data_IF_760090673161
#
_entry.id   IF_760090673161
#
_cell.length_a   1.000
_cell.length_b   1.000
_cell.length_c   1.000
_cell.angle_alpha   90.00
_cell.angle_beta   90.00
_cell.angle_gamma   90.00
#
_symmetry.space_group_name_H-M   'P 1'
#
loop_
_entity.id
_entity.type
_entity.pdbx_description
1 polymer ?
#
# COMPACT_ATOMS: atom_id res chain seq x y z
N UNK A 1 21.50 0.74 -21.28
CA UNK A 1 20.31 0.16 -21.32
C UNK A 1 19.66 1.32 -22.33
N UNK A 2 18.61 1.25 -23.36
CA UNK A 2 18.09 2.06 -24.33
C UNK A 2 16.22 2.07 -24.41
N UNK A 3 15.92 2.97 -24.59
CA UNK A 3 14.35 3.07 -24.55
C UNK A 3 13.49 3.74 -25.69
N UNK A 4 12.82 3.68 -26.43
CA UNK A 4 12.12 3.99 -27.78
C UNK A 4 11.05 5.43 -27.24
N UNK A 5 10.68 5.01 -25.75
CA UNK A 5 9.75 5.64 -25.12
C UNK A 5 10.13 7.04 -24.95
N UNK A 6 11.15 7.07 -24.58
CA UNK A 6 12.25 8.67 -24.35
C UNK A 6 11.93 9.76 -25.87
N UNK A 7 12.35 10.83 -25.45
CA UNK A 7 12.31 11.37 -27.09
C UNK A 7 14.25 11.38 -27.21
N UNK A 8 14.55 12.33 -28.20
CA UNK A 8 15.40 12.06 -29.13
C UNK A 8 16.69 12.44 -27.94
N UNK A 9 17.98 12.02 -27.86
CA UNK A 9 18.79 12.79 -26.68
C UNK A 9 18.43 12.25 -25.34
N UNK A 10 17.50 11.29 -24.78
CA UNK A 10 16.62 10.93 -23.85
C UNK A 10 16.34 9.50 -23.51
N UNK A 11 16.90 9.23 -24.77
CA UNK A 11 16.70 7.31 -24.82
C UNK A 11 17.81 6.76 -23.74
N UNK A 12 19.07 6.74 -24.04
CA UNK A 12 20.02 5.81 -23.28
C UNK A 12 20.33 6.22 -21.90
N UNK A 13 20.31 5.41 -20.95
CA UNK A 13 20.52 5.72 -19.05
C UNK A 13 21.82 4.19 -19.39
N UNK A 14 22.96 4.71 -18.14
CA UNK A 14 23.77 4.24 -17.91
C UNK A 14 23.79 3.81 -16.31
N UNK A 15 23.54 2.61 -15.75
CA UNK A 15 23.22 2.32 -14.34
C UNK A 15 24.18 1.17 -14.20
N UNK A 16 25.91 1.30 -13.87
CA UNK A 16 26.09 1.01 -13.30
C UNK A 16 25.76 0.27 -11.34
N UNK A 17 26.67 -1.18 -11.08
CA UNK A 17 26.70 -1.73 -9.81
C UNK A 17 27.83 -2.55 -9.49
N UNK A 18 28.28 -2.87 -8.41
CA UNK A 18 29.10 -3.02 -8.00
C UNK A 18 28.99 -3.55 -6.63
N UNK A 19 29.87 -4.88 -6.35
CA UNK A 19 29.46 -5.77 -5.20
C UNK A 19 30.73 -6.46 -4.70
N UNK A 20 31.10 -6.60 -3.28
CA UNK A 20 31.78 -7.18 -2.56
C UNK A 20 31.10 -7.75 -1.97
N UNK A 21 31.83 -9.36 -1.14
CA UNK A 21 31.40 -10.14 -0.55
C UNK A 21 32.71 -10.95 0.07
N UNK A 22 33.02 -10.69 1.43
CA UNK A 22 33.87 -11.48 2.41
C UNK A 22 33.67 -12.47 2.75
N UNK A 23 34.03 -13.74 3.00
CA UNK A 23 33.63 -14.99 3.74
C UNK A 23 34.42 -15.19 4.48
N UNK A 24 34.32 -14.03 6.15
CA UNK A 24 34.72 -14.01 7.07
C UNK A 24 35.56 -15.40 7.89
N UNK A 25 34.80 -16.75 7.67
CA UNK A 25 34.79 -17.86 8.70
C UNK A 25 36.03 -18.90 7.79
N UNK A 26 36.34 -18.63 6.31
CA UNK A 26 37.68 -19.06 5.84
C UNK A 26 38.80 -18.33 6.48
N UNK A 27 38.85 -17.55 6.85
CA UNK A 27 40.09 -16.75 7.56
C UNK A 27 40.41 -17.54 8.46
N UNK A 28 41.95 -17.29 8.47
CA UNK A 28 42.72 -18.66 10.02
C UNK A 28 42.30 -17.86 11.28
N UNK A 29 42.00 -16.63 11.59
CA UNK A 29 41.92 -15.84 12.48
C UNK A 29 40.68 -17.11 13.07
N UNK A 30 39.84 -17.26 12.46
CA UNK A 30 38.45 -17.95 12.84
C UNK A 30 38.33 -19.56 12.94
N UNK A 31 39.12 -19.65 12.84
CA UNK A 31 39.54 -21.45 13.33
C UNK A 31 38.54 -21.87 14.36
N UNK A 32 39.08 -21.42 15.76
CA UNK A 32 38.54 -21.46 16.69
C UNK A 32 37.12 -21.48 16.59
N UNK A 33 36.37 -20.63 15.99
CA UNK A 33 34.82 -20.41 16.16
C UNK A 33 33.99 -21.24 14.96
N UNK A 34 35.04 -22.25 14.86
CA UNK A 34 34.36 -23.12 13.94
C UNK A 34 33.31 -24.16 14.69
N UNK A 35 33.10 -24.59 15.71
CA UNK A 35 32.80 -25.58 16.63
C UNK A 35 31.10 -25.34 17.05
N UNK A 36 30.52 -23.83 16.52
CA UNK A 36 29.76 -23.32 16.92
C UNK A 36 29.31 -22.32 15.57
N UNK A 37 30.00 -21.26 14.83
CA UNK A 37 29.66 -20.77 14.26
C UNK A 37 30.54 -21.51 12.75
N UNK A 38 29.69 -21.99 11.84
CA UNK A 38 29.98 -22.93 10.73
C UNK A 38 30.24 -21.89 9.61
N UNK A 39 29.85 -20.28 9.26
CA UNK A 39 29.64 -19.45 8.06
C UNK A 39 29.17 -18.19 8.65
N UNK A 40 30.24 -17.08 7.98
CA UNK A 40 30.12 -15.60 7.77
C UNK A 40 30.74 -15.17 6.82
N UNK A 41 29.94 -14.42 6.46
CA UNK A 41 29.97 -13.54 5.22
C UNK A 41 29.45 -12.08 5.33
N UNK A 42 30.09 -11.58 4.92
CA UNK A 42 29.64 -9.96 5.05
C UNK A 42 29.32 -9.38 3.51
N UNK A 43 28.46 -8.88 3.06
CA UNK A 43 28.33 -8.16 1.88
C UNK A 43 28.12 -6.92 2.16
N UNK A 44 28.76 -6.34 1.21
CA UNK A 44 28.23 -4.60 0.36
C UNK A 44 28.19 -5.05 -0.97
N UNK A 45 27.11 -3.91 -1.15
CA UNK A 45 26.56 -3.49 -2.80
C UNK A 45 26.01 -2.27 -2.93
N UNK A 46 25.98 -1.66 -3.92
CA UNK A 46 25.49 -0.16 -4.44
C UNK A 46 25.21 -0.90 -5.87
N UNK A 47 23.99 -0.40 -6.52
CA UNK A 47 24.03 -0.04 -7.55
C UNK A 47 22.70 1.07 -8.20
N UNK A 48 22.40 0.70 -9.13
CA UNK A 48 21.73 1.94 -9.92
C UNK A 48 21.16 0.79 -11.17
N UNK A 49 19.45 0.91 -11.48
CA UNK A 49 18.29 0.05 -12.36
C UNK A 49 17.74 1.24 -13.09
N UNK A 50 17.67 1.26 -13.81
CA UNK A 50 16.65 2.05 -14.76
C UNK A 50 14.71 1.79 -15.10
N UNK A 51 14.17 2.85 -14.95
CA UNK A 51 12.56 1.93 -14.61
C UNK A 51 12.50 2.80 -16.01
N UNK A 52 11.28 2.72 -16.84
CA UNK A 52 10.78 2.95 -18.22
C UNK A 52 9.07 2.92 -17.98
N UNK A 53 9.06 2.21 -17.29
CA UNK A 53 7.75 2.09 -17.09
C UNK A 53 5.97 3.11 -17.35
N UNK A 54 6.65 3.87 -18.38
CA UNK A 54 5.20 4.52 -19.21
C UNK A 54 4.55 4.07 -20.35
N UNK A 55 4.07 4.49 -20.72
CA UNK A 55 2.84 4.86 -22.05
C UNK A 55 4.08 5.30 -23.20
N UNK A 56 4.29 4.63 -24.10
CA UNK A 56 4.64 5.28 -25.64
C UNK A 56 4.16 6.53 -25.82
N UNK A 57 5.22 7.04 -26.62
CA UNK A 57 5.09 8.92 -27.00
C UNK A 57 4.73 9.71 -26.43
N UNK A 58 5.26 9.60 -24.82
CA UNK A 58 4.91 10.91 -23.34
C UNK A 58 5.54 12.05 -24.08
N UNK A 59 6.02 11.97 -24.66
CA UNK A 59 7.09 13.12 -25.45
C UNK A 59 6.29 14.05 -26.64
N UNK A 60 5.02 13.49 -27.09
CA UNK A 60 4.19 13.85 -27.59
C UNK A 60 2.84 13.99 -27.23
N UNK A 61 1.98 15.15 -27.59
CA UNK A 61 0.28 15.65 -27.45
C UNK A 61 0.02 14.77 -28.95
N UNK A 62 -0.48 13.48 -28.51
CA UNK A 62 -1.67 12.95 -29.30
C UNK A 62 -2.75 13.47 -29.92
N UNK A 63 -3.30 13.67 -30.83
CA UNK A 63 -4.24 14.43 -30.74
C UNK A 63 -5.32 12.95 -31.12
N UNK A 64 -6.55 13.23 -30.32
CA UNK A 64 -8.10 12.56 -30.32
C UNK A 64 -8.73 13.05 -31.11
N UNK A 65 -9.73 12.55 -31.64
CA UNK A 65 -11.00 12.87 -32.22
C UNK A 65 -12.40 12.79 -31.52
N UNK A 66 -11.85 11.16 -30.47
CA UNK A 66 -13.15 10.29 -29.94
C UNK A 66 -14.03 11.32 -29.30
N UNK A 67 -14.80 11.63 -29.06
CA UNK A 67 -16.07 12.01 -28.29
C UNK A 67 -16.04 13.97 -28.21
N UNK A 68 -15.33 14.05 -29.33
CA UNK A 68 -15.05 15.61 -29.73
C UNK A 68 -16.23 16.14 -31.25
N UNK A 69 -17.87 16.10 -30.69
CA UNK A 69 -18.68 16.38 -31.50
C UNK A 69 -19.03 17.58 -31.30
N UNK A 70 -19.12 18.59 -32.36
CA UNK A 70 -19.74 20.04 -32.14
C UNK A 70 -20.97 20.01 -33.60
N UNK A 71 -21.76 20.45 -32.74
CA UNK A 71 -22.81 20.72 -33.68
C UNK A 71 -23.12 22.31 -34.02
N UNK A 72 -22.92 22.66 -35.51
CA UNK A 72 -23.06 23.78 -36.02
C UNK A 72 -24.68 24.18 -36.35
N UNK A 73 -25.40 24.98 -36.05
CA UNK A 73 -26.94 25.13 -36.19
C UNK A 73 -27.58 25.75 -35.19
N UNK A 74 -28.60 26.77 -35.71
CA UNK A 74 -29.65 27.56 -34.66
C UNK A 74 -31.16 26.49 -34.17
N UNK A 75 -30.98 25.17 -34.94
CA UNK A 75 -31.89 24.91 -34.09
C UNK A 75 -31.94 23.53 -33.58
N UNK A 76 -31.95 23.33 -32.40
CA UNK A 76 -31.97 22.56 -31.36
C UNK A 76 -33.20 22.09 -31.52
N UNK A 77 -33.06 20.53 -32.15
CA UNK A 77 -34.48 19.54 -32.29
C UNK A 77 -34.55 19.42 -34.15
N UNK A 78 -33.73 19.68 -34.98
CA UNK A 78 -34.42 19.32 -36.03
C UNK A 78 -33.86 17.83 -36.40
N UNK A 79 -34.35 17.68 -37.05
CA UNK A 79 -33.47 16.33 -37.77
C UNK A 79 -32.52 16.52 -38.67
N UNK A 80 -32.14 18.08 -39.30
CA UNK A 80 -30.75 17.96 -40.09
C UNK A 80 -29.56 18.84 -39.45
N UNK A 81 -29.73 18.58 -38.21
CA UNK A 81 -28.04 18.74 -37.36
C UNK A 81 -26.65 18.14 -37.74
N UNK A 82 -25.73 19.05 -38.42
CA UNK A 82 -24.76 18.28 -38.83
C UNK A 82 -23.72 18.80 -37.41
N UNK A 83 -23.41 17.15 -37.46
CA UNK A 83 -22.56 16.99 -36.16
C UNK A 83 -21.07 16.86 -37.12
N UNK A 84 -20.22 17.29 -36.54
CA UNK A 84 -18.93 17.76 -36.74
C UNK A 84 -17.90 17.48 -35.95
N UNK A 85 -17.20 16.34 -36.50
CA UNK A 85 -15.70 15.97 -35.54
C UNK A 85 -14.96 17.07 -35.41
N UNK A 86 -14.57 17.03 -34.03
CA UNK A 86 -13.21 17.95 -33.96
C UNK A 86 -12.12 17.14 -33.87
N UNK A 87 -11.01 17.59 -32.99
CA UNK A 87 -9.74 17.33 -32.52
C UNK A 87 -8.63 18.05 -31.54
N UNK A 88 -8.69 17.53 -30.92
CA UNK A 88 -7.81 17.94 -29.29
C UNK A 88 -6.62 17.03 -29.10
N UNK A 89 -5.90 17.86 -28.29
CA UNK A 89 -4.55 16.85 -27.68
C UNK A 89 -5.18 16.84 -26.61
N UNK A 90 -5.11 15.15 -26.14
CA UNK A 90 -5.76 14.35 -25.17
C UNK A 90 -4.96 14.52 -24.00
N UNK A 91 -3.48 14.73 -24.38
CA UNK A 91 -2.57 15.23 -22.79
C UNK A 91 -1.81 15.94 -23.26
N UNK A 92 -0.73 16.61 -22.33
CA UNK A 92 0.10 17.57 -22.84
C UNK A 92 1.41 17.03 -23.12
N UNK A 93 2.12 17.15 -23.96
CA UNK A 93 3.63 16.83 -24.53
C UNK A 93 4.52 17.03 -23.29
N UNK A 94 5.43 16.16 -22.90
CA UNK A 94 7.02 16.63 -22.26
C UNK A 94 8.02 15.85 -22.71
N UNK A 95 8.67 16.57 -23.62
CA UNK A 95 10.02 15.93 -24.28
C UNK A 95 11.21 16.02 -23.14
N UNK A 96 11.26 16.54 -22.14
CA UNK A 96 12.21 16.19 -21.38
C UNK A 96 11.84 14.99 -20.04
N UNK A 97 11.20 13.88 -20.08
CA UNK A 97 10.90 13.19 -19.62
C UNK A 97 12.23 11.98 -19.45
N UNK A 98 12.97 11.83 -18.61
CA UNK A 98 13.79 10.33 -18.83
C UNK A 98 13.62 9.56 -18.02
N UNK A 99 14.39 8.86 -17.86
CA UNK A 99 14.40 7.37 -16.90
C UNK A 99 14.64 7.50 -15.42
N UNK A 100 13.46 6.93 -14.64
CA UNK A 100 13.31 7.22 -13.21
C UNK A 100 14.64 5.71 -12.98
N UNK A 101 15.49 6.52 -11.90
CA UNK A 101 16.23 5.82 -11.73
C UNK A 101 16.45 5.06 -10.43
N UNK A 102 16.40 3.68 -9.75
CA UNK A 102 16.34 3.42 -8.79
C UNK A 102 17.92 2.82 -8.44
N UNK A 103 18.32 3.55 -7.24
CA UNK A 103 19.64 3.57 -6.65
C UNK A 103 19.59 2.82 -5.18
N UNK A 104 20.59 1.56 -5.20
CA UNK A 104 20.24 0.97 -4.10
C UNK A 104 21.60 0.94 -3.30
N UNK A 105 21.98 0.96 -1.90
CA UNK A 105 23.01 0.46 -1.43
C UNK A 105 22.75 -0.73 -0.15
N UNK A 106 23.26 -1.83 -0.49
CA UNK A 106 23.06 -2.42 1.08
C UNK A 106 23.97 -3.33 1.44
N UNK A 107 24.01 -3.05 2.65
CA UNK A 107 24.97 -3.92 3.45
C UNK A 107 24.34 -5.72 4.22
N UNK A 108 25.11 -6.83 4.04
CA UNK A 108 24.43 -7.58 4.73
C UNK A 108 25.44 -8.66 5.00
N UNK A 109 24.82 -9.54 5.97
CA UNK A 109 25.38 -10.24 6.91
C UNK A 109 24.43 -11.83 6.93
N UNK A 110 25.46 -12.80 6.42
CA UNK A 110 25.00 -14.20 6.39
C UNK A 110 25.81 -15.24 7.35
N UNK A 111 25.13 -15.60 7.83
CA UNK A 111 25.36 -16.92 9.43
C UNK A 111 24.95 -17.65 9.25
N UNK A 112 26.04 -18.97 9.39
CA UNK A 112 25.06 -20.52 9.99
C UNK A 112 25.84 -20.79 11.04
N UNK A 113 25.11 -21.20 11.73
CA UNK A 113 25.15 -21.60 13.17
C UNK A 113 25.00 -23.22 13.41
N UNK A 114 25.85 -23.87 14.29
CA UNK A 114 25.14 -25.33 14.95
C UNK A 114 25.34 -26.06 14.03
N UNK A 115 25.95 -26.45 13.06
CA UNK A 115 26.18 -27.13 12.60
C UNK A 115 24.88 -27.27 11.05
N UNK A 116 25.17 -25.65 10.61
CA UNK A 116 23.97 -25.63 10.40
C UNK A 116 22.42 -25.40 10.22
N UNK A 117 22.43 -25.41 11.63
CA UNK A 117 20.89 -26.18 12.16
C UNK A 117 20.20 -24.58 12.14
N UNK A 118 21.09 -23.72 12.46
CA UNK A 118 20.95 -22.30 12.58
C UNK A 118 20.94 -21.45 11.68
N UNK A 119 20.05 -20.84 10.51
CA UNK A 119 21.06 -19.58 9.71
C UNK A 119 20.32 -18.58 9.68
N UNK A 120 21.01 -17.22 10.16
CA UNK A 120 20.74 -15.59 9.86
C UNK A 120 21.11 -15.35 8.92
N UNK A 121 20.22 -14.69 8.42
CA UNK A 121 20.55 -13.60 7.31
C UNK A 121 20.59 -12.24 7.47
N UNK A 122 20.48 -11.19 8.16
CA UNK A 122 20.21 -9.23 7.93
C UNK A 122 20.88 -8.78 6.80
N UNK A 123 20.20 -7.56 6.60
CA UNK A 123 20.19 -6.76 5.78
C UNK A 123 20.09 -5.43 5.77
N UNK A 124 20.70 -4.35 5.81
CA UNK A 124 20.26 -3.20 5.71
C UNK A 124 20.63 -2.00 4.31
N UNK A 125 19.34 -1.88 3.92
CA UNK A 125 19.64 -1.25 2.67
C UNK A 125 19.06 0.45 3.12
N UNK A 126 19.80 1.68 1.98
CA UNK A 126 19.14 2.62 1.57
C UNK A 126 18.54 2.57 0.34
N UNK A 127 17.66 2.76 -0.41
CA UNK A 127 16.85 2.78 -1.63
C UNK A 127 16.40 3.54 -2.09
N UNK A 128 17.08 4.67 -3.17
CA UNK A 128 16.40 5.98 -3.29
C UNK A 128 15.80 5.57 -4.87
N UNK A 129 14.30 6.09 -5.22
CA UNK A 129 13.88 6.17 -6.93
C UNK A 129 14.54 7.62 -6.56
N UNK A 130 14.85 8.10 -7.77
CA UNK A 130 15.72 9.52 -8.49
C UNK A 130 14.65 9.03 -9.78
N UNK A 131 13.99 10.34 -10.23
CA UNK A 131 13.68 10.96 -10.95
C UNK A 131 11.79 10.41 -11.13
N UNK A 132 11.74 10.26 -9.99
CA UNK A 132 10.20 9.51 -10.28
C UNK A 132 8.95 9.53 -11.32
N UNK A 133 8.94 8.39 -12.08
CA UNK A 133 7.46 8.79 -13.28
C UNK A 133 6.41 8.75 -12.91
N UNK A 134 5.98 9.80 -12.47
CA UNK A 134 4.59 10.24 -12.36
C UNK A 134 3.85 11.38 -13.41
N UNK A 135 2.30 11.06 -13.35
CA UNK A 135 1.46 12.04 -13.99
C UNK A 135 1.43 12.78 -13.04
N UNK A 136 1.45 14.03 -13.71
CA UNK A 136 1.32 15.22 -12.26
C UNK A 136 0.43 15.61 -12.87
N UNK A 137 -0.67 16.19 -11.91
CA UNK A 137 -1.84 16.48 -11.88
C UNK A 137 -1.95 17.90 -12.62
N UNK A 138 -2.74 18.22 -13.18
CA UNK A 138 -3.14 19.50 -14.01
C UNK A 138 -4.33 20.45 -13.59
N UNK A 139 -4.53 21.63 -13.37
CA UNK A 139 -5.60 22.47 -13.16
C UNK A 139 -6.77 22.04 -14.58
N UNK A 140 -8.41 21.66 -14.38
CA UNK A 140 -9.24 21.23 -15.68
C UNK A 140 -9.40 21.74 -16.26
N UNK A 141 -8.64 23.66 -16.09
CA UNK A 141 -8.99 24.66 -16.99
C UNK A 141 -7.94 24.82 -18.37
N UNK A 142 -7.06 23.42 -18.32
CA UNK A 142 -6.29 23.42 -18.93
C UNK A 142 -6.52 22.26 -20.58
N UNK A 143 -7.65 21.95 -20.33
CA UNK A 143 -8.74 21.18 -20.92
C UNK A 143 -8.23 19.78 -22.01
N UNK A 144 -6.77 18.96 -21.36
CA UNK A 144 -6.55 18.05 -21.73
C UNK A 144 -5.98 17.28 -20.52
N UNK A 145 -5.59 15.97 -21.18
CA UNK A 145 -4.84 15.14 -19.76
C UNK A 145 -3.31 15.59 -19.21
N UNK A 146 -2.76 14.85 -18.55
CA UNK A 146 -2.07 15.54 -17.81
C UNK A 146 -0.19 14.46 -18.27
N UNK A 147 0.74 15.01 -18.24
CA UNK A 147 1.73 14.76 -19.10
C UNK A 147 2.81 13.83 -17.89
N UNK A 148 3.56 12.98 -18.41
CA UNK A 148 4.44 12.24 -17.42
C UNK A 148 5.60 13.12 -16.99
N UNK A 149 5.88 13.24 -16.19
CA UNK A 149 7.23 14.10 -15.40
C UNK A 149 8.14 13.20 -14.60
N UNK A 150 9.33 13.76 -14.46
CA UNK A 150 10.25 12.96 -13.39
C UNK A 150 9.44 14.26 -11.92
N UNK A 151 9.08 13.41 -11.29
CA UNK A 151 8.33 13.89 -10.31
C UNK A 151 8.92 14.09 -8.94
N UNK A 152 10.50 13.87 -8.50
CA UNK A 152 11.20 13.91 -7.32
C UNK A 152 11.78 12.62 -7.36
N UNK A 153 12.01 12.32 -5.71
CA UNK A 153 12.77 11.61 -5.19
C UNK A 153 12.05 10.79 -4.45
N UNK A 154 11.87 9.51 -3.95
CA UNK A 154 11.51 8.50 -3.26
C UNK A 154 12.52 7.61 -2.09
N UNK A 155 12.84 8.03 -1.19
CA UNK A 155 13.83 7.11 -0.38
C UNK A 155 13.20 6.09 0.76
N UNK A 156 13.26 4.94 0.56
CA UNK A 156 13.45 3.85 1.63
C UNK A 156 14.60 3.41 2.38
N UNK A 157 14.05 3.37 3.19
CA UNK A 157 15.41 3.11 4.44
C UNK A 157 14.72 2.27 5.35
N UNK A 158 15.66 0.38 5.16
CA UNK A 158 15.30 -0.25 5.89
C UNK A 158 15.92 -1.35 6.41
N UNK A 159 15.70 -2.71 7.37
CA UNK A 159 16.57 -3.72 7.92
C UNK A 159 15.46 -5.12 7.33
N UNK A 160 16.22 -5.95 7.00
CA UNK A 160 15.43 -7.04 6.60
C UNK A 160 16.25 -8.05 7.74
N UNK A 161 15.32 -9.30 8.48
CA UNK A 161 16.33 -10.23 9.36
C UNK A 161 15.33 -11.41 8.83
N UNK A 162 16.16 -12.50 8.40
CA UNK A 162 14.94 -14.00 8.22
C UNK A 162 16.52 -14.78 9.36
N UNK A 163 15.67 -15.54 9.77
CA UNK A 163 15.83 -16.82 10.79
C UNK A 163 15.86 -18.22 10.54
N UNK A 164 16.62 -18.83 10.26
CA UNK A 164 15.82 -20.43 10.27
C UNK A 164 16.30 -21.46 11.19
N UNK A 165 16.12 -21.95 11.51
CA UNK A 165 16.04 -23.04 12.33
C UNK A 165 15.58 -24.48 11.32
N UNK A 166 16.77 -25.62 11.28
CA UNK A 166 16.34 -27.11 10.63
C UNK A 166 17.10 -28.06 11.69
N UNK A 167 16.14 -29.29 12.00
CA UNK A 167 16.93 -30.07 12.52
C UNK A 167 16.01 -31.28 12.58
N UNK A 168 17.21 -32.33 13.00
CA UNK A 168 16.48 -33.99 12.80
C UNK A 168 16.73 -34.39 14.38
N UNK A 169 15.56 -35.22 15.32
CA UNK A 169 15.22 -35.59 16.23
C UNK A 169 15.55 -37.26 15.94
N UNK A 170 16.44 -38.10 16.04
CA UNK A 170 16.23 -39.44 15.61
C UNK A 170 16.50 -39.39 14.24
N UNK A 171 15.80 -40.76 13.80
CA UNK A 171 15.72 -41.19 12.23
C UNK A 171 14.58 -40.38 11.77
N UNK A 172 13.24 -40.14 12.64
CA UNK A 172 12.15 -40.47 12.54
C UNK A 172 11.20 -39.49 12.30
N UNK A 173 12.09 -37.96 13.14
CA UNK A 173 11.61 -36.73 13.05
C UNK A 173 12.32 -35.80 12.64
N UNK A 174 12.23 -35.00 11.24
CA UNK A 174 12.12 -33.53 11.24
C UNK A 174 11.91 -32.44 11.00
N UNK A 175 11.95 -31.42 11.56
CA UNK A 175 11.47 -29.81 11.49
C UNK A 175 12.32 -28.83 11.32
N UNK A 176 11.50 -27.56 10.89
CA UNK A 176 12.12 -26.75 10.30
C UNK A 176 11.55 -25.39 10.77
N UNK A 177 11.69 -24.05 11.21
CA UNK A 177 11.20 -23.23 11.65
C UNK A 177 11.81 -22.06 10.89
N UNK A 178 11.17 -21.35 9.92
CA UNK A 178 11.70 -19.95 9.73
C UNK A 178 10.78 -18.59 10.20
N UNK A 179 11.56 -17.03 10.45
CA UNK A 179 10.90 -16.14 10.78
C UNK A 179 11.66 -15.23 10.36
N UNK A 180 10.69 -14.54 9.51
CA UNK A 180 11.80 -13.32 9.09
C UNK A 180 10.50 -12.04 8.64
N UNK A 181 11.30 -10.93 8.41
CA UNK A 181 10.11 -9.70 9.21
C UNK A 181 11.59 -8.43 8.45
N UNK A 182 10.76 -7.34 7.79
CA UNK A 182 11.43 -6.35 6.69
C UNK A 182 10.46 -5.20 7.79
N UNK A 183 11.52 -4.11 8.06
CA UNK A 183 11.08 -2.67 8.76
C UNK A 183 11.67 -1.76 7.18
N UNK A 184 10.72 -0.77 7.55
CA UNK A 184 10.60 -0.15 6.16
C UNK A 184 10.33 1.53 6.52
N UNK A 185 11.20 2.31 6.15
CA UNK A 185 10.95 3.83 6.42
C UNK A 185 10.83 4.65 4.96
N UNK A 186 9.45 5.27 4.59
CA UNK A 186 9.48 5.59 2.85
C UNK A 186 9.20 7.14 3.35
N UNK A 187 9.68 8.15 2.53
CA UNK A 187 10.15 9.43 2.47
C UNK A 187 10.05 10.08 1.25
N UNK A 188 9.44 11.22 1.05
CA UNK A 188 9.20 12.24 -0.53
C UNK A 188 10.34 13.25 -0.18
N UNK A 189 10.80 13.41 -1.29
CA UNK A 189 11.83 14.33 -1.46
C UNK A 189 11.98 15.21 -2.84
N UNK A 190 12.35 16.46 -3.06
CA UNK A 190 13.08 16.83 -4.26
C UNK A 190 11.93 17.23 -5.50
N UNK A 191 10.53 17.01 -4.90
CA UNK A 191 9.33 17.30 -5.49
C UNK A 191 9.45 18.67 -6.53
N UNK A 192 9.29 18.65 -8.54
CA UNK A 192 9.71 19.90 -8.73
C UNK A 192 8.36 20.72 -9.20
N UNK A 193 7.02 20.77 -8.03
CA UNK A 193 6.53 21.72 -7.94
C UNK A 193 6.83 22.84 -7.12
N UNK A 194 5.80 23.64 -7.76
CA UNK A 194 6.20 25.50 -7.09
C UNK A 194 5.55 24.50 -5.20
N UNK A 195 4.91 24.21 -4.99
CA UNK A 195 4.28 23.85 -3.36
C UNK A 195 5.17 22.66 -2.96
N UNK A 196 5.61 21.91 -3.86
CA UNK A 196 6.67 20.58 -3.49
C UNK A 196 5.34 19.12 -3.03
N UNK A 197 4.46 19.51 -3.99
CA UNK A 197 3.27 18.86 -4.01
C UNK A 197 2.51 17.88 -4.75
N UNK A 198 2.58 16.40 -5.23
CA UNK A 198 1.99 15.89 -6.40
C UNK A 198 0.78 15.77 -5.17
N UNK A 199 -0.64 16.34 -5.97
CA UNK A 199 -2.24 16.20 -5.27
C UNK A 199 -2.38 14.74 -6.06
N UNK A 200 -3.43 14.13 -5.14
CA UNK A 200 -3.66 12.85 -4.76
C UNK A 200 -5.14 12.95 -5.95
N UNK A 201 -5.77 12.46 -6.55
CA UNK A 201 -7.10 11.91 -7.16
C UNK A 201 -8.34 12.70 -6.41
N UNK A 202 -8.99 13.69 -7.11
CA UNK A 202 -10.56 14.05 -6.33
C UNK A 202 -11.38 13.04 -6.89
N UNK A 203 -12.47 13.29 -5.67
CA UNK A 203 -14.24 12.82 -6.20
C UNK A 203 -13.63 10.96 -5.98
N UNK A 204 -13.28 10.93 -5.10
CA UNK A 204 -12.58 9.16 -4.35
C UNK A 204 -13.44 8.75 -3.36
N UNK A 205 -14.08 9.38 -2.71
CA UNK A 205 -14.87 9.04 -1.32
C UNK A 205 -16.60 9.48 -1.66
N UNK A 206 -16.82 10.64 -2.33
CA UNK A 206 -18.26 11.40 -2.74
C UNK A 206 -17.85 12.46 -3.83
N UNK A 207 -18.81 12.53 -4.66
CA UNK A 207 -19.21 13.07 -5.74
C UNK A 207 -18.61 14.69 -5.35
N UNK A 208 -17.58 15.50 -6.16
CA UNK A 208 -16.71 16.51 -5.61
C UNK A 208 -16.31 16.53 -4.08
N UNK A 209 -15.84 15.01 -3.94
CA UNK A 209 -14.67 15.14 -2.60
C UNK A 209 -13.68 15.58 -2.77
N UNK A 210 -12.78 16.57 -2.45
CA UNK A 210 -11.46 16.87 -2.53
C UNK A 210 -10.56 15.59 -2.31
N UNK A 211 -9.12 16.03 -2.78
CA UNK A 211 -7.89 15.31 -2.47
C UNK A 211 -7.69 15.26 -1.07
N UNK A 212 -7.30 13.38 -0.64
CA UNK A 212 -6.98 13.04 0.77
C UNK A 212 -6.08 12.23 1.12
N UNK A 213 -5.37 12.15 -0.19
CA UNK A 213 -3.53 11.98 0.13
C UNK A 213 -2.76 12.69 -0.51
N UNK A 214 -1.65 12.63 -0.73
CA UNK A 214 -0.54 13.22 -1.49
C UNK A 214 0.52 12.46 -1.13
N UNK A 215 1.84 12.93 -2.31
CA UNK A 215 2.95 12.94 -2.14
C UNK A 215 3.56 14.20 -1.82
N UNK A 216 4.42 14.92 -0.61
CA UNK A 216 4.73 15.50 0.01
C UNK A 216 6.31 15.57 0.24
N UNK A 217 6.78 16.57 -0.16
CA UNK A 217 8.60 16.73 0.45
C UNK A 217 8.24 16.61 2.00
N UNK A 218 9.23 15.07 2.52
CA UNK A 218 9.20 15.24 4.15
C UNK A 218 8.57 14.34 4.59
N UNK A 219 7.41 14.08 3.65
CA UNK A 219 6.09 12.74 3.78
C UNK A 219 6.18 11.74 3.80
N UNK A 220 6.05 10.44 4.00
CA UNK A 220 5.22 9.28 3.37
C UNK A 220 5.02 9.58 2.26
N UNK A 221 5.16 8.74 0.95
CA UNK A 221 4.59 8.43 -0.23
C UNK A 221 2.99 8.13 0.04
N UNK A 222 1.81 9.39 -0.59
CA UNK A 222 0.89 8.48 -0.60
C UNK A 222 0.25 8.63 0.96
N UNK A 223 0.52 9.65 1.68
CA UNK A 223 -0.05 9.86 3.08
C UNK A 223 -1.31 10.66 3.28
N UNK A 224 -2.26 9.66 4.09
CA UNK A 224 -3.73 10.42 4.25
C UNK A 224 -3.26 12.23 4.72
N UNK A 225 -4.22 12.74 3.87
CA UNK A 225 -4.02 14.33 4.40
C UNK A 225 -5.45 14.62 4.49
N UNK A 226 -5.74 15.10 5.98
CA UNK A 226 -7.30 15.32 6.43
C UNK A 226 -7.19 15.56 7.78
N UNK A 227 -8.62 16.17 8.48
CA UNK A 227 -9.11 16.31 9.65
C UNK A 227 -8.64 15.61 10.69
N UNK A 228 -8.05 16.02 11.98
CA UNK A 228 -8.19 15.11 12.72
C UNK A 228 -9.52 15.76 13.50
N UNK A 229 -10.09 14.75 14.33
CA UNK A 229 -11.69 15.29 14.86
C UNK A 229 -11.46 14.89 16.62
N UNK A 230 -12.41 15.58 17.43
CA UNK A 230 -12.22 15.54 19.02
C UNK A 230 -13.78 14.56 19.31
N UNK A 231 -14.16 14.43 18.83
CA UNK A 231 -15.06 13.36 18.76
C UNK A 231 -16.49 14.14 18.47
N UNK A 232 -17.85 14.69 19.29
CA UNK A 232 -18.95 14.65 18.63
C UNK A 232 -19.49 15.83 19.84
N UNK A 233 -20.02 16.78 19.00
CA UNK A 233 -20.80 17.46 20.01
C UNK A 233 -22.10 17.06 20.19
N UNK A 234 -21.86 16.93 21.89
CA UNK A 234 -23.29 15.93 22.61
C UNK A 234 -24.52 17.09 22.46
N UNK A 235 -24.31 18.20 22.92
CA UNK A 235 -25.16 19.54 23.55
C UNK A 235 -25.28 21.05 22.97
N UNK A 236 -26.10 21.36 22.93
CA UNK A 236 -25.73 22.93 22.71
C UNK A 236 -24.64 23.79 23.35
N UNK A 237 -24.87 23.70 24.81
CA UNK A 237 -23.91 24.22 25.81
C UNK A 237 -22.23 24.25 25.38
N UNK A 238 -21.94 22.70 24.40
CA UNK A 238 -20.55 22.17 24.62
C UNK A 238 -20.32 23.25 23.13
N UNK A 239 -21.35 23.50 21.93
CA UNK A 239 -21.15 24.11 21.22
C UNK A 239 -20.97 25.41 21.60
N UNK A 240 -21.32 26.16 22.48
CA UNK A 240 -21.66 27.26 22.90
C UNK A 240 -20.17 27.48 23.40
N UNK A 241 -19.79 26.90 24.03
CA UNK A 241 -18.20 26.68 24.70
C UNK A 241 -17.08 26.91 23.52
N UNK A 242 -17.20 25.60 22.42
CA UNK A 242 -16.53 25.34 21.64
C UNK A 242 -16.44 26.40 20.96
N UNK A 243 -17.60 27.40 20.59
CA UNK A 243 -17.45 29.29 19.68
C UNK A 243 -17.59 30.17 20.60
N UNK A 244 -17.18 30.08 21.90
CA UNK A 244 -17.52 31.16 22.85
C UNK A 244 -16.30 32.43 22.66
N UNK A 245 -15.28 31.79 21.68
CA UNK A 245 -15.01 33.29 21.42
C UNK A 245 -15.25 33.90 19.66
N UNK A 246 -16.16 32.90 19.49
CA UNK A 246 -16.29 33.74 18.09
C UNK A 246 -15.42 33.11 16.81
N UNK A 247 -14.79 32.58 17.20
CA UNK A 247 -14.01 31.67 15.94
C UNK A 247 -14.25 30.79 15.44
N UNK A 248 -14.15 29.83 14.86
CA UNK A 248 -14.72 28.62 14.61
C UNK A 248 -15.68 28.74 13.24
N UNK A 249 -15.24 29.42 12.33
CA UNK A 249 -16.45 30.05 11.03
C UNK A 249 -15.61 28.68 9.93
N UNK A 250 -16.30 28.99 8.55
CA UNK A 250 -16.05 28.06 7.60
C UNK A 250 -16.95 27.21 7.97
N UNK A 251 -15.80 25.71 8.25
CA UNK A 251 -16.19 24.65 7.87
C UNK A 251 -17.74 24.34 8.88
N UNK A 252 -17.46 25.04 10.06
CA UNK A 252 -18.34 24.30 11.12
C UNK A 252 -18.93 25.86 11.76
N UNK A 253 -19.48 26.67 10.45
CA UNK A 253 -19.98 27.99 11.36
C UNK A 253 -21.19 27.89 12.36
N UNK A 254 -22.22 27.20 11.81
CA UNK A 254 -23.58 26.31 12.48
C UNK A 254 -23.67 25.05 13.00
N UNK A 255 -22.74 24.32 13.57
CA UNK A 255 -22.64 22.87 14.34
C UNK A 255 -23.95 22.99 15.24
N UNK A 256 -24.38 21.73 14.88
CA UNK A 256 -25.32 21.05 15.83
C UNK A 256 -24.99 20.09 16.36
N UNK A 257 -25.45 19.75 17.98
CA UNK A 257 -25.89 18.26 18.41
C UNK A 257 -25.92 17.22 17.97
N UNK A 258 -24.71 16.49 17.87
CA UNK A 258 -24.59 15.63 16.98
C UNK A 258 -23.75 15.18 15.61
N UNK A 259 -22.84 17.07 15.80
CA UNK A 259 -22.17 16.96 14.64
C UNK A 259 -20.55 16.40 15.36
N UNK A 260 -19.49 16.05 13.79
CA UNK A 260 -18.14 16.21 14.62
C UNK A 260 -17.79 17.47 14.62
N UNK A 261 -17.08 17.33 15.84
CA UNK A 261 -15.60 18.40 16.17
C UNK A 261 -14.60 18.20 15.68
N UNK A 262 -14.61 19.22 14.26
CA UNK A 262 -12.70 19.13 13.51
C UNK A 262 -12.16 19.67 14.73
N UNK A 263 -10.58 19.68 14.66
CA UNK A 263 -9.69 20.31 15.86
C UNK A 263 -8.99 21.66 15.06
N UNK A 264 -9.23 22.63 15.36
CA UNK A 264 -8.54 23.84 14.96
C UNK A 264 -6.87 23.88 15.08
N UNK A 265 -6.21 22.94 14.19
CA UNK A 265 -4.76 22.51 14.52
C UNK A 265 -3.53 23.83 14.50
N UNK A 266 -4.10 24.87 13.79
CA UNK A 266 -3.15 26.12 13.87
C UNK A 266 -3.57 27.63 15.05
N UNK A 267 -4.76 27.03 15.36
CA UNK A 267 -5.31 28.00 16.64
C UNK A 267 -5.41 29.19 15.98
N UNK A 268 -5.83 29.09 14.59
CA UNK A 268 -6.23 30.85 13.98
C UNK A 268 -7.98 30.96 14.12
N UNK A 269 -8.95 29.97 15.14
CA UNK A 269 -10.25 30.22 14.68
C UNK A 269 -11.11 30.06 13.92
N UNK A 270 -10.31 29.30 12.84
CA UNK A 270 -11.56 28.76 11.63
C UNK A 270 -11.04 27.12 11.34
N UNK A 271 -12.13 26.60 11.04
CA UNK A 271 -11.53 25.37 10.45
C UNK A 271 -11.47 25.53 8.98
N UNK A 272 -10.55 25.02 8.38
CA UNK A 272 -10.07 25.03 7.15
C UNK A 272 -8.82 23.86 6.65
N UNK A 273 -8.78 24.24 5.38
CA UNK A 273 -7.47 23.62 4.82
C UNK A 273 -6.37 23.24 5.33
N UNK A 274 -6.16 24.28 6.53
CA UNK A 274 -4.69 24.28 7.35
C UNK A 274 -4.88 23.58 8.60
N UNK A 275 -5.27 23.10 8.59
CA UNK A 275 -6.16 22.18 9.78
C UNK A 275 -6.01 20.79 9.46
N UNK A 276 -5.85 20.89 8.30
CA UNK A 276 -5.42 19.13 7.82
C UNK A 276 -4.22 18.83 8.44
N UNK A 277 -3.66 17.82 8.35
CA UNK A 277 -2.56 16.90 9.00
C UNK A 277 -2.32 15.36 8.25
N UNK A 278 -0.73 15.02 8.95
CA UNK A 278 -0.57 13.69 7.90
C UNK A 278 -1.46 12.79 9.17
N UNK A 279 -2.33 11.78 8.64
CA UNK A 279 -3.48 11.00 9.21
C UNK A 279 -2.98 9.38 9.24
N UNK A 280 -1.02 9.38 8.63
CA UNK A 280 -0.91 8.12 8.56
C UNK A 280 -0.79 7.53 6.76
N UNK A 281 -0.23 6.61 6.76
CA UNK A 281 -0.17 5.99 5.46
C UNK A 281 -0.82 4.60 5.06
N UNK A 282 -0.73 4.30 3.56
CA UNK A 282 -1.42 2.64 3.43
C UNK A 282 -0.26 1.88 3.44
N UNK A 283 1.03 2.44 3.58
CA UNK A 283 2.38 0.96 3.29
C UNK A 283 2.82 0.85 4.49
N UNK A 284 2.93 -0.46 4.96
CA UNK A 284 3.60 -1.08 6.19
C UNK A 284 4.73 -0.29 6.65
N UNK A 285 4.77 0.02 7.89
CA UNK A 285 6.17 -0.36 8.07
C UNK A 285 6.90 -1.05 8.73
N UNK A 286 6.20 -2.22 9.07
CA UNK A 286 6.82 -3.67 9.23
C UNK A 286 6.08 -4.83 8.50
N UNK A 287 6.74 -6.03 7.45
CA UNK A 287 6.07 -7.24 7.18
C UNK A 287 6.84 -8.07 7.88
N UNK A 288 5.89 -9.38 7.80
CA UNK A 288 7.00 -9.98 8.65
C UNK A 288 5.80 -11.90 8.12
N UNK A 289 6.91 -12.61 8.54
CA UNK A 289 6.36 -14.33 7.55
C UNK A 289 6.85 -14.97 8.42
N UNK A 290 6.23 -16.14 9.18
CA UNK A 290 6.38 -17.85 10.04
C UNK A 290 6.12 -18.43 8.53
N UNK A 291 7.21 -19.29 8.95
CA UNK A 291 7.16 -20.84 8.25
C UNK A 291 7.16 -22.15 9.62
N UNK A 292 6.71 -23.14 9.70
CA UNK A 292 6.71 -24.18 10.11
C UNK A 292 6.47 -25.11 9.58
N UNK A 293 7.60 -26.11 9.19
CA UNK A 293 7.27 -27.68 8.49
C UNK A 293 7.82 -28.77 9.38
N UNK A 294 7.06 -30.06 9.56
CA UNK A 294 7.82 -31.37 9.97
C UNK A 294 7.21 -32.57 9.30
N UNK A 295 8.37 -33.29 9.39
CA UNK A 295 7.55 -34.79 9.24
C UNK A 295 7.83 -35.46 10.14
N UNK A 296 7.15 -36.54 10.46
CA UNK A 296 7.54 -37.81 11.16
C UNK A 296 6.78 -38.91 11.09
N UNK A 297 7.83 -39.75 10.36
CA UNK A 297 7.48 -40.94 9.74
C UNK A 297 6.98 -40.97 8.32
N UNK A 298 5.45 -41.20 8.07
CA UNK A 298 5.09 -40.85 7.19
C UNK A 298 4.37 -39.52 7.08
N UNK A 299 3.75 -39.07 7.89
CA UNK A 299 3.06 -37.68 8.39
C UNK A 299 4.05 -36.37 7.93
N UNK A 300 3.95 -35.34 7.04
CA UNK A 300 4.15 -34.03 6.75
C UNK A 300 3.31 -33.21 7.19
N UNK A 301 3.39 -32.03 7.95
CA UNK A 301 2.90 -30.93 8.27
C UNK A 301 3.90 -29.70 7.78
N UNK A 302 2.79 -28.66 7.46
CA UNK A 302 3.42 -27.68 6.86
C UNK A 302 2.41 -26.06 7.44
N UNK A 303 2.55 -24.81 7.82
CA UNK A 303 2.44 -24.13 8.28
C UNK A 303 2.70 -22.56 7.94
N UNK A 304 1.97 -21.81 7.03
CA UNK A 304 2.72 -20.53 6.54
C UNK A 304 1.84 -19.56 7.13
N UNK A 305 2.43 -18.64 7.37
CA UNK A 305 1.67 -16.84 8.01
C UNK A 305 2.76 -15.90 7.31
N UNK A 306 1.96 -14.94 7.44
CA UNK A 306 2.28 -13.55 7.35
C UNK A 306 1.48 -12.25 7.61
N UNK A 307 2.25 -11.60 8.10
CA UNK A 307 1.12 -9.83 8.16
C UNK A 307 2.13 -8.80 7.85
N UNK A 308 1.35 -8.14 8.19
CA UNK A 308 1.90 -6.18 8.32
C UNK A 308 1.84 -5.68 9.45
N UNK A 309 1.86 -4.40 9.46
CA UNK A 309 2.12 -3.45 10.98
C UNK A 309 2.29 -2.39 10.13
N UNK A 310 1.80 -1.08 11.27
CA UNK A 310 2.29 0.28 10.89
C UNK A 310 1.80 0.56 9.76
N UNK A 311 0.52 0.53 9.13
CA UNK A 311 -0.22 0.78 7.98
C UNK A 311 -1.59 1.17 8.42
N UNK A 312 -2.33 2.29 7.59
CA UNK A 312 -3.61 2.30 7.71
C UNK A 312 -4.27 2.23 6.38
N UNK A 313 -6.09 1.98 6.65
CA UNK A 313 -6.65 2.14 5.76
C UNK A 313 -7.49 2.71 5.48
N UNK A 314 -8.02 3.36 4.75
CA UNK A 314 -8.76 4.47 4.45
C UNK A 314 -10.74 3.66 4.33
N UNK A 315 -11.45 3.88 4.77
CA UNK A 315 -12.71 2.40 4.64
C UNK A 315 -13.45 3.52 3.60
N UNK A 316 -13.56 3.55 2.49
CA UNK A 316 -14.30 4.39 1.28
C UNK A 316 -15.14 3.86 0.14
N UNK A 317 -16.06 2.41 0.71
CA UNK A 317 -16.67 2.00 -0.43
C UNK A 317 -18.16 2.52 0.06
N UNK A 318 -18.45 2.98 0.72
CA UNK A 318 -19.50 4.08 0.78
C UNK A 318 -19.73 5.17 0.38
N UNK A 319 -20.46 5.74 -0.44
CA UNK A 319 -20.92 7.54 -1.01
C UNK A 319 -21.93 7.55 0.47
N UNK A 320 -21.05 9.09 1.26
CA UNK A 320 -22.23 9.61 1.88
C UNK A 320 -23.25 10.70 1.55
N UNK A 321 -22.51 11.34 0.18
CA UNK A 321 -23.17 12.22 -0.55
C UNK A 321 -24.35 11.25 -1.23
N UNK A 322 -24.59 10.46 -1.31
CA UNK A 322 -25.62 9.63 -1.92
C UNK A 322 -26.81 8.91 -1.05
N UNK A 323 -27.99 9.59 -1.22
CA UNK A 323 -29.14 9.83 -0.50
C UNK A 323 -29.55 8.27 -0.06
N UNK A 324 -28.97 7.59 -1.80
CA UNK A 324 -29.55 6.39 -1.84
C UNK A 324 -28.74 5.38 -1.78
N UNK A 325 -27.82 5.53 -1.36
CA UNK A 325 -26.69 4.51 -0.78
C UNK A 325 -27.14 3.80 0.31
N UNK A 326 -27.12 2.29 0.39
CA UNK A 326 -27.02 1.24 1.61
C UNK A 326 -25.84 2.10 2.68
N UNK A 327 -26.34 1.98 3.84
CA UNK A 327 -25.59 1.97 5.26
C UNK A 327 -25.10 0.80 5.74
N UNK A 328 -23.88 0.63 6.05
CA UNK A 328 -23.13 -0.58 7.01
C UNK A 328 -24.14 -0.51 8.15
N UNK A 329 -23.73 -1.17 9.11
CA UNK A 329 -24.33 -1.54 10.40
C UNK A 329 -23.86 -0.76 11.28
N UNK A 330 -22.49 -0.22 10.99
CA UNK A 330 -22.15 1.09 12.23
C UNK A 330 -23.04 1.85 11.96
N UNK A 331 -24.44 2.24 10.86
CA UNK A 331 -25.25 3.19 11.30
C UNK A 331 -25.80 3.58 12.18
N UNK A 332 -25.99 1.91 13.44
CA UNK A 332 -26.83 1.73 14.41
C UNK A 332 -26.48 2.15 15.38
N UNK A 333 -24.84 2.58 15.43
CA UNK A 333 -24.17 3.07 16.99
C UNK A 333 -23.47 4.60 16.47
N UNK A 334 -24.89 5.20 15.32
CA UNK A 334 -24.65 6.68 15.42
C UNK A 334 -25.38 7.68 16.57
N UNK A 335 -25.15 8.75 16.49
CA UNK A 335 -25.62 9.54 17.52
C UNK A 335 -27.10 9.92 17.07
N UNK A 336 -27.91 9.51 18.28
CA UNK A 336 -29.19 10.13 18.45
C UNK A 336 -29.63 10.58 19.21
N UNK A 337 -28.88 11.15 20.29
CA UNK A 337 -29.19 12.01 21.15
C UNK A 337 -27.61 12.22 22.16
N UNK A 338 -27.67 13.05 23.10
CA UNK A 338 -26.85 13.08 24.16
C UNK A 338 -26.11 11.81 25.35
N UNK A 339 -24.99 11.45 24.39
CA UNK A 339 -24.26 10.58 25.09
C UNK A 339 -24.66 9.23 24.45
N UNK A 340 -24.96 8.85 22.98
CA UNK A 340 -25.57 7.63 22.77
C UNK A 340 -24.55 7.48 21.68
N UNK A 341 -23.57 8.46 21.01
CA UNK A 341 -22.23 7.60 20.38
C UNK A 341 -21.32 9.22 20.53
N UNK A 342 -19.87 8.99 20.63
CA UNK A 342 -18.50 9.60 20.59
C UNK A 342 -17.98 10.03 19.35
N UNK A 343 -18.37 9.06 18.16
CA UNK A 343 -17.53 8.60 17.05
C UNK A 343 -18.68 8.52 15.96
N UNK A 344 -19.78 8.05 15.72
CA UNK A 344 -20.38 8.14 14.38
C UNK A 344 -21.28 9.25 14.86
N UNK A 345 -21.52 10.38 13.75
CA UNK A 345 -22.19 10.97 13.60
C UNK A 345 -23.50 11.16 13.52
N UNK A 346 -24.78 12.53 13.51
CA UNK A 346 -26.08 12.44 13.23
C UNK A 346 -25.70 11.91 11.44
N UNK A 347 -27.02 11.49 11.01
CA UNK A 347 -27.45 11.21 9.77
C UNK A 347 -27.90 12.94 9.76
N UNK A 348 -27.55 13.44 7.79
CA UNK A 348 -27.69 14.55 8.05
C UNK A 348 -27.87 14.79 6.16
N UNK A 349 -27.88 15.59 5.99
CA UNK A 349 -28.05 15.88 4.14
C UNK A 349 -27.20 16.45 3.58
N UNK A 350 -26.43 16.98 4.40
CA UNK A 350 -24.85 17.66 4.20
C UNK A 350 -23.95 16.82 4.14
N UNK A 351 -22.36 16.98 3.83
CA UNK A 351 -21.63 16.49 3.62
C UNK A 351 -20.28 16.84 5.10
N UNK A 352 -21.10 17.51 5.90
CA UNK A 352 -20.07 18.29 6.92
C UNK A 352 -19.67 17.75 8.01
N UNK A 353 -20.85 16.49 8.59
CA UNK A 353 -19.67 15.13 9.39
C UNK A 353 -18.75 14.23 8.38
N UNK A 354 -18.88 14.43 6.94
CA UNK A 354 -18.10 13.26 6.41
C UNK A 354 -16.92 13.87 5.38
N UNK A 355 -16.49 15.13 6.07
CA UNK A 355 -15.08 15.54 5.78
C UNK A 355 -13.85 14.30 5.89
N UNK A 356 -12.92 14.63 5.08
CA UNK A 356 -11.62 13.67 5.21
C UNK A 356 -11.11 13.32 6.74
N UNK A 357 -11.27 12.52 7.21
CA UNK A 357 -10.68 13.01 8.53
C UNK A 357 -10.69 11.17 9.48
N UNK A 358 -9.63 11.40 10.21
CA UNK A 358 -9.57 10.14 11.10
C UNK A 358 -10.87 9.67 11.77
N UNK A 359 -12.20 9.90 11.11
CA UNK A 359 -13.17 8.81 10.92
C UNK A 359 -13.06 7.87 10.03
N UNK A 360 -12.32 8.12 8.87
CA UNK A 360 -12.05 6.81 7.97
C UNK A 360 -10.80 5.86 7.63
N UNK A 361 -10.45 6.49 8.77
CA UNK A 361 -8.81 5.92 9.19
C UNK A 361 -9.12 4.98 10.31
N UNK A 362 -8.68 3.38 9.66
CA UNK A 362 -8.41 2.01 10.34
C UNK A 362 -7.14 1.53 10.61
N UNK A 363 -6.97 0.95 11.36
CA UNK A 363 -5.68 0.02 11.79
C UNK A 363 -5.39 -0.81 10.60
N UNK A 364 -4.33 -1.14 10.01
CA UNK A 364 -4.28 -1.72 8.82
C UNK A 364 -3.94 -3.35 9.02
N UNK A 365 -3.35 -3.36 10.43
CA UNK A 365 -2.39 -4.26 11.17
C UNK A 365 -3.22 -5.64 11.24
N UNK A 366 -2.34 -6.65 10.23
CA UNK A 366 -2.76 -7.95 10.33
C UNK A 366 -1.79 -9.34 10.57
N UNK A 367 -2.60 -10.55 11.17
CA UNK A 367 -2.00 -11.71 10.94
C UNK A 367 -2.80 -12.86 10.19
N UNK A 368 -2.12 -13.02 8.90
CA UNK A 368 -2.59 -14.35 8.02
C UNK A 368 -1.97 -15.30 8.10
N UNK A 369 -2.94 -16.56 9.04
CA UNK A 369 -2.68 -17.92 8.38
C UNK A 369 -2.75 -18.13 6.58
N UNK A 370 -1.93 -18.56 6.21
CA UNK A 370 -2.41 -18.32 4.66
C UNK A 370 -2.52 -19.68 4.19
N UNK A 371 -1.49 -21.11 4.58
CA UNK A 371 -1.58 -21.97 4.29
C UNK A 371 -1.52 -22.76 5.54
N UNK A 372 -2.65 -24.15 5.59
CA UNK A 372 -2.05 -25.01 6.57
C UNK A 372 -2.60 -26.32 5.79
N UNK A 373 -1.27 -27.50 5.73
CA UNK A 373 -1.45 -28.58 4.71
C UNK A 373 -0.87 -29.75 5.75
N UNK A 374 -1.38 -30.87 5.63
CA UNK A 374 -1.16 -32.11 6.70
C UNK A 374 -1.47 -33.17 5.14
N UNK A 375 -0.16 -33.87 5.24
CA UNK A 375 -0.30 -34.90 4.46
C UNK A 375 0.05 -36.08 5.63
N UNK A 376 -0.26 -37.17 4.57
CA UNK A 376 0.33 -38.96 4.51
C UNK A 376 0.97 -39.50 3.80
N UNK A 377 2.24 -40.27 4.18
CA UNK A 377 2.23 -40.99 3.03
C UNK A 377 1.93 -42.74 2.91
N UNK A 378 1.33 -43.14 2.02
CA UNK A 378 1.05 -44.28 2.73
C UNK A 378 1.58 -45.17 1.37
N UNK A 379 2.62 -45.15 0.81
CA UNK A 379 3.62 -46.09 -0.57
C UNK A 379 3.42 -47.22 0.06
N UNK A 380 4.20 -47.29 1.19
CA UNK A 380 4.26 -48.36 2.08
C UNK A 380 3.09 -49.39 2.64
N UNK A 381 1.61 -48.94 2.96
CA UNK A 381 0.86 -49.57 2.91
C UNK A 381 0.44 -50.35 1.73
N UNK A 382 0.14 -49.83 1.02
CA UNK A 382 -0.29 -50.35 -0.82
C UNK A 382 0.92 -51.22 -1.34
N UNK A 383 1.98 -51.50 -0.86
CA UNK A 383 3.20 -52.36 -1.16
C UNK A 383 3.33 -52.75 -2.60
N UNK A 384 2.68 -51.84 -3.38
CA UNK A 384 2.98 -51.77 -5.20
C UNK A 384 4.70 -51.48 -5.29
N UNK A 385 5.33 -51.82 -5.77
CA UNK A 385 6.66 -51.86 -6.42
C UNK A 385 6.38 -50.91 -7.44
N UNK A 386 5.79 -50.65 -8.24
CA UNK A 386 5.90 -49.22 -9.55
C UNK A 386 5.43 -48.34 -8.70
N UNK A 387 4.83 -47.89 -7.66
CA UNK A 387 4.36 -46.65 -6.72
C UNK A 387 5.81 -46.24 -5.81
N UNK A 388 6.45 -45.02 -5.97
CA UNK A 388 7.63 -44.74 -4.35
C UNK A 388 6.97 -43.83 -3.22
N UNK A 389 6.32 -43.45 -4.10
CA UNK A 389 5.18 -42.47 -3.26
C UNK A 389 3.98 -42.32 -3.16
N UNK A 390 3.09 -42.41 -2.57
CA UNK A 390 1.95 -42.33 -2.62
C UNK A 390 0.92 -41.32 -1.37
N UNK A 391 0.87 -40.01 -1.60
CA UNK A 391 0.89 -39.11 -0.77
C UNK A 391 -0.66 -38.48 -0.43
N UNK A 392 -1.59 -38.90 0.30
CA UNK A 392 -2.69 -38.30 0.36
C UNK A 392 -2.32 -36.74 1.61
N UNK A 393 -2.89 -36.11 1.32
CA UNK A 393 -3.00 -34.57 1.41
C UNK A 393 -4.14 -34.01 1.53
N UNK A 394 -4.06 -33.18 3.34
CA UNK A 394 -5.24 -31.95 3.34
C UNK A 394 -4.95 -30.61 3.18
N UNK A 395 -5.15 -29.35 2.73
CA UNK A 395 -4.53 -28.35 2.89
C UNK A 395 -6.13 -27.23 2.74
N UNK A 396 -5.89 -26.11 4.07
CA UNK A 396 -6.64 -25.27 3.80
C UNK A 396 -6.01 -23.96 3.61
N UNK A 397 -6.47 -23.39 2.55
CA UNK A 397 -5.75 -21.72 2.32
C UNK A 397 -6.52 -20.47 2.63
N UNK A 398 -5.53 -19.73 3.48
CA UNK A 398 -5.99 -18.28 3.69
C UNK A 398 -7.10 -18.41 5.03
N UNK A 399 -6.57 -19.92 5.86
CA UNK A 399 -7.08 -20.08 7.04
C UNK A 399 -8.00 -19.76 7.87
N UNK A 400 -7.12 -18.15 8.91
CA UNK A 400 -7.62 -17.45 9.66
C UNK A 400 -7.01 -15.96 9.11
N UNK A 401 -7.38 -14.71 9.75
CA UNK A 401 -6.94 -13.63 9.36
C UNK A 401 -7.67 -13.16 10.38
N UNK A 402 -6.14 -12.56 11.76
CA UNK A 402 -6.27 -12.07 13.09
C UNK A 402 -6.32 -10.79 12.29
N UNK A 403 -7.14 -9.38 12.72
CA UNK A 403 -6.88 -8.28 12.70
C UNK A 403 -8.04 -7.36 13.10
N UNK A 404 -8.30 -6.30 13.34
CA UNK A 404 -9.02 -5.21 14.04
C UNK A 404 -9.31 -3.96 13.33
N UNK A 405 -9.46 -4.61 11.48
CA UNK A 405 -10.01 -3.85 10.39
C UNK A 405 -11.17 -4.69 10.47
N UNK A 406 -12.39 -3.46 10.65
CA UNK A 406 -13.80 -4.28 10.44
C UNK A 406 -14.46 -4.32 8.73
N UNK A 407 -13.29 -3.94 8.03
CA UNK A 407 -13.78 -4.54 6.47
C UNK A 407 -13.86 -5.63 6.29
N UNK A 408 -13.79 -6.08 4.83
CA UNK A 408 -14.02 -7.10 4.57
C UNK A 408 -12.67 -7.97 4.50
N UNK A 409 -11.57 -7.11 4.06
CA UNK A 409 -10.21 -7.82 3.94
C UNK A 409 -9.40 -6.50 4.24
N UNK A 410 -8.18 -7.04 5.28
CA UNK A 410 -7.00 -5.87 5.58
C UNK A 410 -6.34 -5.84 4.33
N UNK A 411 -5.94 -6.54 3.33
CA UNK A 411 -4.68 -7.00 2.75
C UNK A 411 -5.19 -6.03 1.22
N UNK A 412 -5.38 -4.82 1.56
CA UNK A 412 -5.92 -4.16 0.13
C UNK A 412 -4.49 -3.12 -0.27
N UNK A 413 -4.39 -3.63 -1.21
CA UNK A 413 -2.83 -3.45 -1.91
C UNK A 413 -3.04 -2.22 -2.79
N UNK A 414 -3.76 -1.72 -3.23
CA UNK A 414 -3.87 -0.54 -4.32
C UNK A 414 -4.78 0.44 -4.01
N UNK A 415 -4.67 1.40 -4.14
CA UNK A 415 -5.22 2.98 -4.52
C UNK A 415 -5.61 3.12 -6.05
N UNK A 416 -6.22 4.32 -6.29
CA UNK A 416 -6.68 4.57 -7.81
C UNK A 416 -5.77 4.72 -8.74
N UNK A 417 -4.40 4.84 -8.00
CA UNK A 417 -2.83 5.40 -8.72
C UNK A 417 -1.66 4.67 -8.13
N UNK A 418 -0.83 4.44 -8.99
CA UNK A 418 0.16 3.56 -9.27
C UNK A 418 0.92 4.10 -7.60
N UNK A 419 1.04 5.06 -6.97
CA UNK A 419 1.99 5.48 -5.71
C UNK A 419 1.03 5.47 -4.39
N UNK A 420 -0.36 5.20 -4.20
CA UNK A 420 -0.98 5.25 -2.88
C UNK A 420 -1.47 3.41 -2.95
N UNK A 421 -1.29 3.39 -1.94
CA UNK A 421 -2.09 2.26 -1.20
C UNK A 421 -3.00 2.25 -0.01
N UNK A 422 -4.00 0.98 0.69
CA UNK A 422 -4.56 1.37 2.19
C UNK A 422 -5.68 1.93 1.55
N UNK A 423 -6.56 1.93 0.23
CA UNK A 423 -7.62 2.96 -0.02
C UNK A 423 -8.60 1.34 -0.08
N UNK A 424 -9.46 1.51 0.99
CA UNK A 424 -10.77 0.21 0.02
C UNK A 424 -12.00 0.67 0.00
N UNK A 425 -11.86 0.31 -1.76
CA UNK A 425 -12.96 0.88 -2.33
C UNK A 425 -14.12 -0.71 -2.43
N UNK A 426 -14.33 -1.20 -1.86
CA UNK A 426 -14.64 -2.76 -1.29
C UNK A 426 -14.59 -3.47 -2.24
N UNK A 427 -12.82 -4.27 -2.00
CA UNK A 427 -12.63 -5.29 -2.44
C UNK A 427 -13.02 -6.41 -1.79
N UNK A 428 -13.06 -7.81 -2.99
CA UNK A 428 -13.70 -8.68 -2.23
C UNK A 428 -12.69 -9.57 -1.29
N UNK A 429 -13.12 -10.04 -0.74
CA UNK A 429 -12.32 -10.38 0.60
C UNK A 429 -11.75 -12.22 -0.16
N UNK A 430 -10.35 -12.13 0.47
CA UNK A 430 -9.82 -13.48 -0.31
C UNK A 430 -10.81 -14.86 0.32
N UNK A 431 -10.74 -15.64 -0.69
CA UNK A 431 -12.10 -16.96 0.10
C UNK A 431 -11.19 -17.75 0.99
N UNK A 432 -11.12 -18.59 1.75
CA UNK A 432 -10.79 -19.80 2.52
C UNK A 432 -11.06 -20.72 1.53
N UNK A 433 -10.17 -21.73 1.64
CA UNK A 433 -10.60 -22.99 0.33
C UNK A 433 -9.62 -24.26 1.14
N UNK A 434 -10.77 -25.02 0.31
CA UNK A 434 -10.18 -26.67 1.44
C UNK A 434 -9.75 -27.13 -0.13
N UNK A 435 -8.78 -28.12 0.02
CA UNK A 435 -7.99 -28.70 -1.00
C UNK A 435 -7.96 -30.29 -0.45
N UNK A 436 -8.55 -31.47 -1.06
CA UNK A 436 -7.87 -32.93 -1.03
C UNK A 436 -7.24 -33.18 -1.82
N UNK A 437 -5.64 -33.54 -2.23
CA UNK A 437 -4.86 -34.11 -2.99
C UNK A 437 -4.75 -34.92 -3.22
N UNK A 438 -3.84 -35.80 -3.93
CA UNK A 438 -3.11 -37.40 -3.89
C UNK A 438 -2.11 -37.00 -5.04
N UNK A 439 -0.73 -37.14 -4.59
CA UNK A 439 0.26 -36.97 -5.17
C UNK A 439 0.39 -38.69 -5.59
N UNK A 440 1.44 -38.78 -6.48
CA UNK A 440 1.72 -40.26 -7.15
C UNK A 440 3.22 -40.12 -7.58
N UNK A 441 3.98 -41.12 -6.80
CA UNK A 441 5.36 -40.86 -8.04
C UNK A 441 5.51 -42.39 -8.17
N UNK A 442 5.57 -42.89 -9.12
CA UNK A 442 6.08 -44.15 -9.94
C UNK A 442 7.67 -44.30 -10.00
#
# INVERSE_FOLDING_TARGET
DGSSKFARGKRYGVFPSVSAGWTISNEKFMETTQNWLDFLKLRISWGQVGNQNIDNYQYTAPITSSNTHYIFGTNYGASAQSSYWGAYPSRLANSDVTWETSEQTNIGIDARFLRSRLSLTADFYIKTTKDWLVEAPILATAGTGAPYINGGDVKNTGIELALSWNDQIGSDFSYNVGINGAYNKNKVGNIPTEDGIIHGDVNMLYDNSPEFYRAENGHAIGYFWGYQTAGIFQNKEQIANWNADGKHGILQSDPQPGDVIYVDQNQDGIIDDNDKVDLGNGTPDFTYGFNLGFNYKNFDFSLVAYGAAGNQIVQSYRNHANSKANYTSAILDRWTGEGTSNRIPRVTNTNINWQFSDLYIQDGDYLRISNITLGYDFAKLINVKAISQARLYFQVQNAFTFTKYDGMDPEIGYGTSDWVSGIDLGYYPRPRTFLVGVNLKF
#
